data_IF_370517191383
#
_entry.id   IF_370517191383
#
_cell.length_a   1.000
_cell.length_b   1.000
_cell.length_c   1.000
_cell.angle_alpha   90.00
_cell.angle_beta   90.00
_cell.angle_gamma   90.00
#
_symmetry.space_group_name_H-M   'P 1'
#
loop_
_entity.id
_entity.type
_entity.pdbx_description
1 polymer ?
#
# COMPACT_ATOMS: atom_id res chain seq x y z
N UNK A 1 -4.04 -14.36 20.96
CA UNK A 1 -4.53 -12.95 21.36
C UNK A 1 -5.52 -12.42 20.65
N UNK A 2 -6.99 -11.87 20.18
CA UNK A 2 -7.30 -11.76 19.77
C UNK A 2 -6.85 -9.45 19.21
N UNK A 3 -6.55 -9.64 18.00
CA UNK A 3 -6.03 -8.08 17.34
C UNK A 3 -6.94 -7.73 17.10
N UNK A 4 -7.65 -6.45 18.93
CA UNK A 4 -8.97 -5.92 18.25
C UNK A 4 -8.53 -4.37 17.23
N UNK A 5 -9.70 -4.35 16.60
CA UNK A 5 -9.35 -3.08 15.49
C UNK A 5 -10.11 -2.03 16.75
N UNK A 6 -9.35 -1.08 16.64
CA UNK A 6 -9.41 0.08 17.30
C UNK A 6 -10.24 1.36 16.58
N UNK A 7 -11.77 1.80 17.18
CA UNK A 7 -11.99 2.58 16.68
C UNK A 7 -12.01 4.13 17.10
N UNK A 8 -11.31 4.74 15.71
CA UNK A 8 -11.29 6.65 16.18
C UNK A 8 -12.20 7.64 15.30
N UNK A 9 -12.01 8.95 15.94
CA UNK A 9 -12.31 9.87 15.21
C UNK A 9 -11.55 10.97 14.59
N UNK A 10 -11.53 11.30 13.62
CA UNK A 10 -10.25 12.64 13.19
C UNK A 10 -11.22 13.24 12.44
N UNK A 11 -10.92 14.57 12.62
CA UNK A 11 -11.81 15.63 12.24
C UNK A 11 -13.30 15.42 12.36
N UNK A 12 -13.66 14.41 13.19
CA UNK A 12 -14.79 14.11 13.35
C UNK A 12 -15.68 12.73 12.71
N UNK A 13 -15.06 12.37 11.72
CA UNK A 13 -15.09 11.39 10.73
C UNK A 13 -14.33 9.86 11.13
N UNK A 14 -15.78 8.93 11.09
CA UNK A 14 -14.93 7.79 12.56
C UNK A 14 -14.14 6.52 11.55
N UNK A 15 -13.08 5.86 12.04
CA UNK A 15 -12.19 5.57 11.01
C UNK A 15 -11.49 4.07 12.05
N UNK A 16 -11.24 3.18 11.44
CA UNK A 16 -10.88 2.10 12.48
C UNK A 16 -9.53 1.82 12.04
N UNK A 17 -8.43 1.78 13.31
CA UNK A 17 -7.01 1.23 12.92
C UNK A 17 -7.39 -0.40 13.22
N UNK A 18 -6.55 -0.81 12.43
CA UNK A 18 -6.50 -2.46 12.27
C UNK A 18 -4.60 -2.77 12.26
N UNK A 19 -5.07 -4.22 13.01
CA UNK A 19 -3.56 -4.75 13.68
C UNK A 19 -2.91 -4.88 12.31
N UNK A 20 -3.39 -5.09 11.43
CA UNK A 20 -2.62 -5.36 9.85
C UNK A 20 -2.12 -3.94 9.63
N UNK A 21 -1.80 -3.27 10.09
CA UNK A 21 -1.12 -1.73 10.09
C UNK A 21 -1.31 -1.22 9.09
N UNK A 22 -3.39 -0.76 9.14
CA UNK A 22 -3.56 0.25 8.03
C UNK A 22 -4.63 0.80 8.61
N UNK A 23 -5.45 1.65 7.99
CA UNK A 23 -6.30 2.68 8.64
C UNK A 23 -7.46 2.26 7.63
N UNK A 24 -8.88 1.81 8.16
CA UNK A 24 -9.62 1.57 7.09
C UNK A 24 -10.64 2.95 7.63
N UNK A 25 -11.25 3.53 6.37
CA UNK A 25 -12.50 4.58 6.30
C UNK A 25 -13.35 3.47 5.79
N UNK A 26 -14.23 3.54 6.62
CA UNK A 26 -15.70 2.69 6.08
C UNK A 26 -16.77 3.51 5.31
N UNK A 27 -16.83 4.08 5.34
CA UNK A 27 -17.79 5.33 4.72
C UNK A 27 -17.03 5.70 3.06
N UNK A 28 -16.47 5.72 2.87
CA UNK A 28 -15.15 5.81 1.48
C UNK A 28 -14.93 4.06 1.61
N UNK A 29 -15.07 3.12 1.94
CA UNK A 29 -14.60 2.17 1.93
C UNK A 29 -13.38 1.96 1.30
N UNK A 30 -12.57 2.34 2.13
CA UNK A 30 -11.27 2.58 1.22
C UNK A 30 -10.27 2.00 2.93
N UNK A 31 -9.27 1.83 2.50
CA UNK A 31 -8.21 0.88 3.21
C UNK A 31 -6.95 1.77 2.81
N UNK A 32 -6.56 2.47 4.12
CA UNK A 32 -5.35 3.04 3.86
C UNK A 32 -3.87 2.95 4.71
N UNK A 33 -2.81 2.74 3.73
CA UNK A 33 -1.06 1.94 4.20
C UNK A 33 -0.61 2.98 3.56
N UNK A 34 0.68 2.77 4.45
CA UNK A 34 1.76 3.75 3.98
C UNK A 34 3.47 2.83 3.82
N UNK A 35 4.19 3.24 2.90
CA UNK A 35 5.51 2.69 3.45
C UNK A 35 5.83 1.08 2.82
N UNK A 36 5.23 0.36 2.18
CA UNK A 36 4.88 -1.36 1.85
C UNK A 36 5.98 -1.42 1.30
N UNK A 37 7.32 -0.93 0.34
CA UNK A 37 8.31 -0.43 0.01
C UNK A 37 8.64 -2.12 -0.34
N UNK A 38 7.61 -2.52 -1.29
CA UNK A 38 8.29 -3.63 -2.33
C UNK A 38 9.16 -3.88 -3.48
N UNK A 39 9.87 -4.97 -3.28
CA UNK A 39 11.12 -4.78 -4.02
C UNK A 39 12.18 -4.93 -3.09
N UNK A 40 12.19 -4.31 -1.63
CA UNK A 40 13.28 -4.19 -0.72
C UNK A 40 14.10 -5.57 -0.46
N UNK A 41 13.83 -6.61 -0.50
CA UNK A 41 14.40 -7.93 -0.39
C UNK A 41 15.18 -7.90 -1.66
N UNK A 42 14.59 -7.93 -2.97
CA UNK A 42 14.72 -7.86 -4.10
C UNK A 42 16.38 -7.04 -4.46
N UNK A 43 16.15 -5.78 -4.08
CA UNK A 43 17.02 -4.84 -4.24
C UNK A 43 18.66 -5.17 -3.07
N UNK A 44 17.93 -5.92 -2.08
CA UNK A 44 19.37 -5.90 -1.50
C UNK A 44 20.06 -7.47 -1.76
N UNK A 45 19.25 -8.15 -2.36
CA UNK A 45 19.91 -9.93 -2.72
C UNK A 45 20.30 -9.20 -4.26
N UNK A 46 20.23 -8.05 -4.96
CA UNK A 46 21.03 -7.61 -6.49
C UNK A 46 22.26 -7.18 -5.75
N UNK A 47 22.77 -6.79 -4.52
CA UNK A 47 23.68 -6.61 -3.92
C UNK A 47 24.35 -7.61 -3.38
N UNK A 48 24.26 -8.65 -3.60
CA UNK A 48 24.58 -10.22 -2.77
C UNK A 48 24.62 -10.12 -1.14
N UNK A 49 23.30 -9.52 -0.65
CA UNK A 49 23.03 -9.49 1.04
C UNK A 49 21.76 -10.70 0.55
N UNK A 50 22.08 -11.20 1.89
CA UNK A 50 21.16 -12.78 1.52
C UNK A 50 20.10 -12.46 2.59
N UNK A 51 18.96 -12.22 2.75
CA UNK A 51 17.72 -11.73 3.36
C UNK A 51 16.83 -12.82 3.29
N UNK A 52 15.62 -12.75 4.16
CA UNK A 52 14.47 -13.93 4.18
C UNK A 52 13.72 -13.97 3.19
N UNK A 53 13.10 -15.20 2.89
CA UNK A 53 11.89 -15.61 2.02
C UNK A 53 10.96 -15.25 2.48
N UNK A 54 10.09 -14.58 1.33
CA UNK A 54 8.13 -14.84 2.41
C UNK A 54 7.78 -13.35 2.14
N UNK A 55 9.07 -12.61 2.76
CA UNK A 55 8.61 -11.09 3.06
C UNK A 55 7.49 -10.17 2.27
N UNK A 56 7.30 -10.41 0.78
CA UNK A 56 6.27 -10.14 -0.37
C UNK A 56 5.16 -10.68 0.19
N UNK A 57 5.07 -12.26 0.09
CA UNK A 57 3.85 -13.27 0.62
C UNK A 57 3.22 -12.45 1.70
N UNK A 58 4.05 -12.57 2.78
CA UNK A 58 3.63 -12.12 4.28
C UNK A 58 2.45 -10.57 3.80
N UNK A 59 3.08 -9.59 3.34
CA UNK A 59 2.74 -8.42 3.43
C UNK A 59 1.71 -8.28 2.52
N UNK A 60 1.32 -9.38 1.10
CA UNK A 60 -0.07 -9.50 0.30
C UNK A 60 -1.04 -10.22 0.93
N UNK A 61 -0.49 -11.14 1.84
CA UNK A 61 -1.32 -12.29 2.75
C UNK A 61 -2.33 -10.76 3.75
N UNK A 62 -1.46 -10.34 4.63
CA UNK A 62 -1.79 -9.39 5.23
C UNK A 62 -2.81 -8.05 5.04
N UNK A 63 -2.47 -7.73 3.60
CA UNK A 63 -3.33 -7.02 3.14
C UNK A 63 -4.99 -7.45 2.73
N UNK A 64 -4.75 -8.82 1.85
CA UNK A 64 -5.45 -9.36 1.41
C UNK A 64 -6.73 -9.87 2.31
N UNK A 65 -5.85 -9.93 3.92
CA UNK A 65 -6.99 -10.28 4.83
C UNK A 65 -7.70 -8.45 5.22
N UNK A 66 -6.94 -7.93 5.32
CA UNK A 66 -7.07 -6.46 5.46
C UNK A 66 -8.42 -6.46 4.68
N UNK A 67 -8.44 -6.10 3.54
CA UNK A 67 -9.54 -5.98 2.49
C UNK A 67 -10.52 -6.78 2.44
N UNK A 68 -10.02 -8.06 2.84
CA UNK A 68 -11.23 -9.67 2.90
C UNK A 68 -12.41 -8.72 4.45
N UNK A 69 -11.46 -8.77 5.21
CA UNK A 69 -12.61 -8.55 6.58
C UNK A 69 -13.55 -6.72 6.78
N UNK A 70 -12.61 -5.91 5.99
CA UNK A 70 -13.29 -4.47 6.15
C UNK A 70 -13.96 -4.51 4.99
N UNK A 71 -13.94 -5.28 3.72
CA UNK A 71 -15.12 -5.00 3.11
C UNK A 71 -14.37 -3.96 2.03
N UNK A 72 -13.52 -3.39 2.16
CA UNK A 72 -13.19 -2.11 1.45
C UNK A 72 -12.82 -2.51 0.22
N UNK A 73 -13.17 -1.36 -0.36
CA UNK A 73 -12.93 -1.52 -2.47
C UNK A 73 -12.26 -0.93 -3.09
N UNK A 74 -10.91 0.05 -2.36
CA UNK A 74 -10.38 0.85 -2.60
C UNK A 74 -9.12 0.55 -1.40
N UNK A 75 -7.63 0.10 -1.95
CA UNK A 75 -6.74 0.80 -1.47
C UNK A 75 -5.50 1.39 -1.52
N UNK A 76 -5.62 2.62 -1.00
CA UNK A 76 -4.75 3.96 -0.76
C UNK A 76 -3.34 3.83 -0.47
N UNK A 77 -2.43 4.21 -0.91
CA UNK A 77 -1.19 3.91 -0.56
C UNK A 77 -0.31 5.00 -0.48
N UNK A 78 0.20 5.53 0.62
CA UNK A 78 0.72 6.77 1.39
C UNK A 78 2.07 6.81 1.16
N UNK A 79 2.76 6.57 -0.46
CA UNK A 79 4.25 6.63 -0.72
C UNK A 79 4.73 5.79 -0.43
N UNK A 80 5.76 5.32 -0.80
CA UNK A 80 6.77 4.05 -0.76
C UNK A 80 6.25 2.92 -1.31
N UNK A 81 5.64 2.92 -1.81
CA UNK A 81 4.90 1.52 -2.71
C UNK A 81 6.64 0.34 -2.89
N UNK A 82 7.13 0.61 -3.91
CA UNK A 82 8.40 0.06 -3.90
C UNK A 82 9.84 1.06 -3.24
N UNK A 83 10.34 0.13 -3.01
CA UNK A 83 11.74 0.15 -2.74
C UNK A 83 12.71 0.96 -3.69
N UNK A 84 12.68 0.41 -4.44
CA UNK A 84 13.62 0.86 -5.93
C UNK A 84 13.47 0.50 -7.15
N UNK A 85 13.92 0.64 -8.10
CA UNK A 85 13.63 0.16 -9.74
C UNK A 85 14.25 -1.10 -9.76
N UNK A 86 16.01 -1.12 -9.24
CA UNK A 86 16.24 -2.43 -8.89
C UNK A 86 15.65 -3.74 -8.26
N UNK A 87 14.74 -3.10 -7.34
CA UNK A 87 13.88 -4.40 -6.78
C UNK A 87 13.03 -4.65 -7.39
N UNK A 88 12.07 -3.78 -8.37
CA UNK A 88 11.39 -4.62 -9.27
C UNK A 88 11.80 -5.63 -10.84
N UNK A 89 12.37 -6.88 -10.14
CA UNK A 89 12.52 -7.76 -10.79
C UNK A 89 11.27 -8.78 -11.40
N UNK A 90 11.41 -8.96 -12.73
CA UNK A 90 10.31 -10.11 -13.70
C UNK A 90 9.14 -10.53 -12.74
N UNK A 91 10.13 -11.40 -11.98
CA UNK A 91 9.57 -12.24 -10.87
C UNK A 91 8.42 -11.49 -9.92
N UNK A 92 8.94 -10.82 -9.20
CA UNK A 92 7.98 -9.41 -8.10
C UNK A 92 6.91 -8.98 -9.13
N UNK A 93 7.24 -8.58 -10.16
CA UNK A 93 6.57 -7.64 -10.63
C UNK A 93 5.18 -8.55 -11.60
N UNK A 94 5.00 -9.97 -11.80
CA UNK A 94 4.28 -10.50 -12.40
C UNK A 94 3.29 -11.20 -10.78
N UNK A 95 4.31 -11.25 -9.90
CA UNK A 95 3.61 -11.94 -8.19
C UNK A 95 2.68 -10.71 -8.15
N UNK A 96 2.64 -9.56 -8.23
CA UNK A 96 2.05 -8.50 -7.62
C UNK A 96 0.93 -8.24 -8.61
N UNK A 97 1.02 -8.55 -10.31
CA UNK A 97 0.02 -8.70 -10.65
C UNK A 97 -0.51 -9.59 -10.67
N UNK A 98 -0.30 -10.97 -10.15
CA UNK A 98 -0.90 -11.98 -9.92
C UNK A 98 -2.13 -11.67 -9.13
N UNK A 99 -1.36 -10.92 -7.80
CA UNK A 99 -2.36 -10.58 -6.56
C UNK A 99 -3.20 -9.30 -6.66
N UNK A 100 -3.11 -8.54 -8.22
CA UNK A 100 -3.78 -7.35 -8.40
C UNK A 100 -5.01 -7.84 -9.40
N UNK A 101 -5.05 -9.41 -9.89
CA UNK A 101 -5.93 -10.23 -10.82
C UNK A 101 -6.57 -10.74 -9.98
N UNK A 102 -6.24 -11.18 -8.66
CA UNK A 102 -7.45 -11.59 -7.79
C UNK A 102 -8.03 -10.72 -6.66
N UNK A 103 -7.66 -9.06 -7.15
CA UNK A 103 -8.60 -8.25 -6.33
C UNK A 103 -9.00 -7.13 -7.05
N UNK A 104 -9.51 -7.90 -8.45
CA UNK A 104 -9.57 -6.85 -9.47
C UNK A 104 -10.78 -5.58 -9.26
N UNK A 105 -11.69 -6.05 -8.21
CA UNK A 105 -12.62 -5.17 -7.80
C UNK A 105 -12.26 -4.11 -6.75
N UNK A 106 -10.29 -4.10 -6.80
CA UNK A 106 -10.13 -3.05 -5.69
C UNK A 106 -9.41 -2.49 -6.41
N UNK A 107 -9.96 -0.92 -6.01
CA UNK A 107 -9.15 0.15 -6.49
C UNK A 107 -7.52 0.15 -5.98
N UNK A 108 -6.81 0.70 -6.75
CA UNK A 108 -5.01 0.75 -6.11
C UNK A 108 -5.05 2.35 -6.04
N UNK A 109 -4.73 2.77 -5.73
CA UNK A 109 -4.31 4.07 -5.28
C UNK A 109 -2.80 4.71 -4.78
N UNK A 110 -2.49 5.10 -5.57
CA UNK A 110 -1.05 5.37 -5.18
C UNK A 110 -0.66 7.05 -4.77
N UNK A 111 -0.27 7.30 -3.79
CA UNK A 111 0.44 9.00 -3.65
C UNK A 111 1.75 8.93 -3.27
N UNK A 112 2.30 9.29 -3.95
CA UNK A 112 3.87 8.50 -4.29
C UNK A 112 4.50 9.42 -3.37
N UNK A 113 5.48 8.61 -3.23
CA UNK A 113 6.91 8.54 -1.82
C UNK A 113 7.92 9.26 -2.81
N UNK A 114 8.77 9.26 -1.81
CA UNK A 114 10.06 9.50 -2.33
C UNK A 114 10.69 8.61 -3.04
N UNK A 115 10.78 6.89 -2.98
CA UNK A 115 11.27 5.90 -3.50
C UNK A 115 10.81 5.84 -4.50
N UNK A 116 9.01 5.84 -4.61
CA UNK A 116 8.58 5.54 -5.93
C UNK A 116 9.09 6.44 -7.36
N UNK A 117 9.31 8.14 -6.69
CA UNK A 117 9.14 8.87 -7.73
C UNK A 117 11.26 8.62 -8.03
N UNK A 118 11.84 8.24 -7.55
CA UNK A 118 13.23 7.44 -7.63
C UNK A 118 13.21 6.52 -8.55
N UNK A 119 12.15 5.45 -8.45
CA UNK A 119 11.62 4.32 -9.14
C UNK A 119 11.55 4.66 -10.52
N UNK A 120 10.80 5.91 -10.82
CA UNK A 120 10.39 5.95 -12.13
C UNK A 120 9.10 5.48 -12.48
N UNK A 121 8.73 5.14 -13.61
CA UNK A 121 7.40 4.46 -13.85
C UNK A 121 7.08 3.19 -13.52
N UNK A 122 5.87 2.90 -13.10
CA UNK A 122 5.56 1.72 -12.31
C UNK A 122 5.17 0.93 -13.52
N UNK A 123 4.89 -0.39 -13.12
CA UNK A 123 4.31 -1.58 -14.40
C UNK A 123 2.96 -1.53 -14.56
N UNK A 124 2.45 -0.68 -15.47
CA UNK A 124 1.16 -0.64 -16.27
C UNK A 124 0.17 -2.00 -15.98
N UNK A 125 0.83 -3.38 -15.55
CA UNK A 125 -0.01 -4.17 -15.09
C UNK A 125 -0.50 -4.29 -13.84
N UNK A 126 -0.25 -3.27 -12.77
CA UNK A 126 -0.84 -3.06 -11.57
C UNK A 126 -1.94 -2.23 -11.37
N UNK A 127 -2.36 -1.77 -12.54
CA UNK A 127 -3.48 -0.57 -12.51
C UNK A 127 -3.29 -0.13 -11.83
N UNK A 128 -2.28 1.30 -11.03
CA UNK A 128 -2.40 2.22 -10.57
C UNK A 128 -3.62 3.48 -10.74
N UNK A 129 -3.72 3.79 -10.49
CA UNK A 129 -4.30 5.10 -10.11
C UNK A 129 -3.35 6.04 -9.17
N UNK A 130 -2.61 7.23 -9.65
CA UNK A 130 -1.39 7.74 -9.05
C UNK A 130 -1.47 9.20 -9.42
N UNK A 131 -1.50 9.59 -7.64
CA UNK A 131 -1.45 10.78 -7.17
C UNK A 131 0.19 11.49 -7.19
N UNK A 132 0.79 12.46 -7.49
CA UNK A 132 2.44 13.06 -7.73
C UNK A 132 2.33 13.75 -5.96
N UNK A 133 1.60 14.37 -5.75
CA UNK A 133 1.85 14.96 -4.44
C UNK A 133 0.85 14.56 -3.05
N UNK A 134 -0.98 14.78 -3.38
CA UNK A 134 -1.25 14.34 -2.27
C UNK A 134 -2.84 14.06 -3.15
N UNK A 135 -3.46 13.43 -2.10
CA UNK A 135 -5.17 13.24 -2.67
C UNK A 135 -6.15 14.09 -1.66
N UNK A 136 -6.83 14.64 -1.84
CA UNK A 136 -7.70 15.86 -1.08
C UNK A 136 -9.10 14.65 -1.09
N UNK A 137 -9.72 14.30 -0.27
CA UNK A 137 -10.87 13.83 -0.20
C UNK A 137 -11.86 13.48 1.14
N UNK A 138 -12.86 14.22 1.56
CA UNK A 138 -13.72 14.04 2.42
C UNK A 138 -12.79 15.61 3.17
N UNK A 139 -12.40 15.22 4.56
CA UNK A 139 -11.82 16.11 5.56
C UNK A 139 -10.57 15.74 5.67
N UNK A 140 -9.72 14.77 4.72
CA UNK A 140 -8.74 14.87 4.83
C UNK A 140 -7.67 15.10 3.15
N UNK A 141 -6.52 14.75 3.78
CA UNK A 141 -5.57 15.64 2.83
C UNK A 141 -4.25 13.93 3.42
N UNK A 142 -4.86 13.18 2.12
CA UNK A 142 -3.62 11.80 2.39
C UNK A 142 -2.29 12.15 1.91
N UNK A 143 -1.10 12.43 2.28
CA UNK A 143 -0.15 12.76 1.67
C UNK A 143 1.15 11.90 2.01
N UNK A 144 2.21 11.57 1.67
CA UNK A 144 3.47 10.97 2.16
C UNK A 144 4.42 11.66 3.31
N UNK A 145 4.42 13.19 2.66
CA UNK A 145 5.13 14.19 3.94
C UNK A 145 4.09 14.47 4.82
N UNK A 146 4.30 14.41 6.13
CA UNK A 146 3.42 15.03 6.72
C UNK A 146 3.56 16.74 7.22
N UNK A 147 3.55 17.33 5.91
CA UNK A 147 3.99 19.23 5.94
C UNK A 147 2.27 19.43 6.27
N UNK A 148 2.58 20.20 7.76
CA UNK A 148 1.07 20.87 8.12
C UNK A 148 0.65 21.85 7.02
N UNK A 149 -0.86 21.53 6.45
CA UNK A 149 -1.37 22.60 5.62
C UNK A 149 -1.85 23.67 6.27
#
# INVERSE_FOLDING_TARGET
>A
MDARRCQVRVGGTPLELLPERALHWPEARTLAVADLHWGKTESFQQHGIPLPLGVLEDDLARLSSALTTTGARRLLVLGDLVHSREGLTPALIRRLADWRASHADVELVLVRGNHDLRAGPLPAEWHLDVHESHLDEGPFRFAHHPTPS
#
